data_IF_598515388759
#
_entry.id   IF_598515388759
#
_cell.length_a   1.000
_cell.length_b   1.000
_cell.length_c   1.000
_cell.angle_alpha   90.00
_cell.angle_beta   90.00
_cell.angle_gamma   90.00
#
_symmetry.space_group_name_H-M   'P 1'
#
loop_
_entity.id
_entity.type
_entity.pdbx_description
1 polymer ?
#
# COMPACT_ATOMS: atom_id res chain seq x y z
N UNK A 1 -4.57 -9.41 -25.77
CA UNK A 1 -3.77 -11.16 -25.04
C UNK A 1 -3.96 -11.75 -26.00
N UNK A 2 -3.78 -12.16 -27.51
CA UNK A 2 -3.75 -13.32 -28.56
C UNK A 2 -2.60 -13.78 -28.57
N UNK A 3 -1.84 -14.87 -27.35
CA UNK A 3 -1.27 -15.76 -27.74
C UNK A 3 -2.04 -17.00 -27.51
N UNK A 4 -1.91 -18.18 -28.71
CA UNK A 4 -2.19 -19.75 -28.19
C UNK A 4 -2.04 -20.27 -27.08
N UNK A 5 -2.95 -20.46 -25.97
CA UNK A 5 -3.29 -20.82 -24.83
C UNK A 5 -2.73 -22.20 -24.66
N UNK A 6 -2.02 -22.29 -23.71
CA UNK A 6 -1.18 -23.85 -23.54
C UNK A 6 -2.40 -24.44 -22.53
N UNK A 7 -2.23 -25.70 -23.19
CA UNK A 7 -4.24 -26.52 -22.63
C UNK A 7 -2.88 -27.12 -21.42
N UNK A 8 -3.61 -26.79 -20.07
CA UNK A 8 -2.61 -27.70 -19.09
C UNK A 8 -3.17 -29.05 -18.61
N UNK A 9 -2.85 -30.18 -18.42
CA UNK A 9 -3.86 -30.82 -17.67
C UNK A 9 -4.13 -30.82 -16.12
N UNK A 10 -5.33 -30.06 -15.62
CA UNK A 10 -5.41 -29.84 -14.65
C UNK A 10 -7.21 -30.01 -14.72
N UNK A 11 -8.00 -30.81 -13.22
CA UNK A 11 -9.39 -30.91 -13.14
C UNK A 11 -9.28 -29.68 -11.90
N UNK A 12 -10.39 -29.00 -12.36
CA UNK A 12 -10.83 -27.50 -11.61
C UNK A 12 -12.40 -28.53 -11.64
N UNK A 13 -12.57 -28.19 -9.86
CA UNK A 13 -13.60 -27.91 -9.16
C UNK A 13 -14.46 -26.88 -8.91
N UNK A 14 -15.64 -25.90 -9.23
CA UNK A 14 -16.18 -24.37 -9.02
C UNK A 14 -17.19 -24.99 -8.38
N UNK A 15 -17.59 -23.83 -7.36
CA UNK A 15 -19.56 -24.05 -7.11
C UNK A 15 -19.80 -22.76 -7.73
N UNK A 16 -21.44 -22.89 -7.80
CA UNK A 16 -22.03 -22.01 -8.63
C UNK A 16 -21.52 -20.41 -7.44
N UNK A 17 -21.77 -19.39 -7.77
CA UNK A 17 -21.80 -18.17 -6.70
C UNK A 17 -22.57 -17.97 -6.41
N UNK A 18 -24.04 -18.05 -6.55
CA UNK A 18 -25.12 -18.26 -6.09
C UNK A 18 -25.45 -18.97 -4.33
N UNK A 19 -24.40 -19.99 -4.29
CA UNK A 19 -24.09 -21.34 -3.16
C UNK A 19 -23.27 -20.43 -2.12
N UNK A 20 -22.30 -19.70 -2.81
CA UNK A 20 -21.07 -18.36 -2.06
C UNK A 20 -21.98 -17.52 -1.13
N UNK A 21 -20.96 -17.69 -0.31
CA UNK A 21 -20.87 -16.01 0.46
C UNK A 21 -20.19 -15.06 -0.50
N UNK A 22 -21.39 -14.16 -0.57
CA UNK A 22 -20.83 -13.35 -1.76
C UNK A 22 -19.84 -11.65 -1.21
N UNK A 23 -19.02 -12.19 -0.10
CA UNK A 23 -18.05 -11.07 0.83
C UNK A 23 -17.42 -11.26 2.01
N UNK A 24 -17.63 -12.70 2.18
CA UNK A 24 -16.54 -13.25 3.39
C UNK A 24 -15.27 -12.96 3.51
N UNK A 25 -14.39 -12.79 2.09
CA UNK A 25 -12.96 -12.38 2.04
C UNK A 25 -12.57 -10.97 2.54
N UNK A 26 -13.64 -10.07 2.37
CA UNK A 26 -13.15 -8.62 2.59
C UNK A 26 -12.97 -8.24 4.52
N UNK A 27 -13.79 -9.21 5.20
CA UNK A 27 -13.55 -8.50 6.55
C UNK A 27 -13.52 -9.79 7.44
N UNK A 28 -12.85 -11.04 7.02
CA UNK A 28 -12.63 -12.56 7.56
C UNK A 28 -11.08 -12.10 7.89
N UNK A 29 -10.57 -11.61 7.36
CA UNK A 29 -8.70 -12.04 7.63
C UNK A 29 -8.09 -10.40 7.59
N UNK A 30 -8.82 -9.28 8.14
CA UNK A 30 -8.57 -7.62 7.87
C UNK A 30 -7.42 -8.02 8.38
N UNK A 31 -6.93 -7.92 9.79
CA UNK A 31 -5.81 -8.33 10.83
C UNK A 31 -4.68 -8.76 9.73
N UNK A 32 -4.68 -9.87 9.34
CA UNK A 32 -3.77 -10.91 8.64
C UNK A 32 -3.52 -10.05 7.43
N UNK A 33 -4.03 -9.43 6.62
CA UNK A 33 -3.82 -8.64 5.48
C UNK A 33 -3.33 -7.01 5.97
N UNK A 34 -3.62 -6.98 6.63
CA UNK A 34 -3.06 -5.22 7.62
C UNK A 34 -1.72 -5.42 7.74
N UNK A 35 -1.48 -7.07 8.33
CA UNK A 35 0.07 -7.06 8.72
C UNK A 35 0.95 -7.12 7.55
N UNK A 36 0.47 -8.40 6.05
CA UNK A 36 1.35 -8.44 5.58
C UNK A 36 1.18 -7.20 4.54
N UNK A 37 0.30 -6.54 4.57
CA UNK A 37 0.49 -4.91 3.80
C UNK A 37 1.55 -4.07 4.45
N UNK A 38 1.54 -4.21 5.30
CA UNK A 38 2.41 -3.32 6.26
C UNK A 38 3.97 -3.91 6.30
N UNK A 39 4.25 -4.97 6.36
CA UNK A 39 5.43 -5.73 6.44
C UNK A 39 5.82 -5.92 5.17
N UNK A 40 5.16 -5.93 4.15
CA UNK A 40 6.05 -6.25 2.82
C UNK A 40 6.41 -4.65 2.11
N UNK A 41 5.46 -3.57 2.66
CA UNK A 41 5.78 -2.18 2.15
C UNK A 41 6.03 -1.40 2.65
N UNK A 42 6.53 -1.80 4.36
CA UNK A 42 7.07 -0.39 4.86
C UNK A 42 8.24 -0.09 4.76
N UNK A 43 8.98 -0.77 3.79
CA UNK A 43 10.25 0.27 3.30
C UNK A 43 9.87 1.03 2.28
N UNK A 44 9.21 0.61 1.76
CA UNK A 44 8.95 1.18 0.24
C UNK A 44 8.09 2.43 0.88
N UNK A 45 7.58 2.36 1.85
CA UNK A 45 6.85 3.78 2.82
C UNK A 45 7.42 4.67 3.01
N UNK A 46 8.65 3.59 3.58
CA UNK A 46 9.70 5.26 4.48
C UNK A 46 10.43 6.05 3.34
N UNK A 47 11.03 4.89 2.23
CA UNK A 47 11.72 5.79 1.44
C UNK A 47 10.53 6.96 0.33
N UNK A 48 9.60 6.80 0.22
CA UNK A 48 8.52 7.38 -0.59
C UNK A 48 8.02 8.69 0.83
N UNK A 49 8.19 8.72 2.18
CA UNK A 49 7.40 9.33 3.30
C UNK A 49 8.47 10.05 3.46
N UNK A 50 9.97 9.52 3.84
CA UNK A 50 11.24 10.13 4.35
C UNK A 50 11.55 11.18 4.20
N UNK A 51 12.35 11.51 2.45
CA UNK A 51 11.86 12.84 1.88
C UNK A 51 11.14 13.91 1.83
N UNK A 52 9.66 13.76 1.70
CA UNK A 52 8.90 14.33 1.55
C UNK A 52 8.39 15.02 3.32
N UNK A 53 8.53 14.49 4.36
CA UNK A 53 8.83 14.89 5.45
C UNK A 53 9.90 15.59 5.89
N UNK A 54 11.17 15.35 5.31
CA UNK A 54 11.85 16.17 5.81
C UNK A 54 12.77 16.94 4.95
N UNK A 55 11.99 17.25 3.69
CA UNK A 55 12.59 18.76 3.24
C UNK A 55 11.25 19.20 3.85
N UNK A 56 10.27 18.95 3.97
CA UNK A 56 8.94 19.84 4.22
C UNK A 56 9.47 20.58 5.93
N UNK A 57 10.13 19.56 6.63
CA UNK A 57 10.46 20.17 8.08
C UNK A 57 11.59 21.07 8.03
N UNK A 58 12.57 20.64 7.37
CA UNK A 58 13.48 21.89 6.68
C UNK A 58 13.40 22.73 6.32
N UNK A 59 12.47 23.03 5.36
CA UNK A 59 11.92 23.83 5.01
C UNK A 59 11.36 24.90 5.98
N UNK A 60 10.52 24.61 7.06
CA UNK A 60 9.58 25.32 7.89
C UNK A 60 10.40 26.05 8.98
N UNK A 61 11.59 24.75 8.92
CA UNK A 61 12.74 25.56 10.27
C UNK A 61 13.68 26.58 9.31
N UNK A 62 13.90 26.30 8.36
CA UNK A 62 15.11 27.36 7.81
C UNK A 62 14.13 28.86 7.53
N UNK A 63 12.51 28.72 6.93
CA UNK A 63 11.76 30.13 7.32
C UNK A 63 10.99 30.75 8.58
N UNK A 64 11.46 30.05 9.78
CA UNK A 64 11.69 30.29 10.79
C UNK A 64 12.58 31.14 11.42
N UNK A 65 13.35 30.41 11.12
CA UNK A 65 15.21 31.39 11.08
C UNK A 65 15.45 32.44 10.54
N UNK A 66 15.16 32.61 9.36
CA UNK A 66 14.92 33.59 8.53
C UNK A 66 14.24 34.19 9.06
N UNK A 67 12.80 34.02 9.22
CA UNK A 67 12.13 35.38 9.64
C UNK A 67 12.80 35.97 11.59
N UNK A 68 13.04 34.96 11.97
CA UNK A 68 13.88 35.60 13.06
C UNK A 68 15.08 36.43 13.28
N UNK A 69 15.70 36.02 12.24
CA UNK A 69 17.09 36.50 11.78
C UNK A 69 17.01 38.02 11.57
N UNK A 70 15.74 38.35 10.47
CA UNK A 70 15.35 39.66 9.34
C UNK A 70 14.36 40.54 10.73
N UNK A 71 14.01 39.87 12.16
CA UNK A 71 13.44 40.70 13.22
C UNK A 71 14.63 41.69 13.71
N UNK A 72 14.52 42.91 13.28
CA UNK A 72 14.57 43.78 14.11
C UNK A 72 15.55 43.80 15.36
#
# INVERSE_FOLDING_TARGET
>A
MGKTPVRMKAVVYSLSPFQQQIMPGLWKDLTTKIHHKVTDNWISATLLLAPLVGTYTYVQNFKEKEKLEHRY
#
